data_IF_692739789551
#
_entry.id   IF_692739789551
#
_cell.length_a   1.000
_cell.length_b   1.000
_cell.length_c   1.000
_cell.angle_alpha   90.00
_cell.angle_beta   90.00
_cell.angle_gamma   90.00
#
_symmetry.space_group_name_H-M   'P 1'
#
loop_
_entity.id
_entity.type
_entity.pdbx_description
1 polymer ?
#
# COMPACT_ATOMS: atom_id res chain seq x y z
N UNK A 1 11.46 -10.03 -17.66
CA UNK A 1 10.13 -10.02 -17.38
C UNK A 1 9.62 -10.10 -18.66
N UNK A 2 8.27 -10.58 -18.12
CA UNK A 2 7.11 -10.96 -19.30
C UNK A 2 6.24 -9.91 -18.69
N UNK A 3 6.15 -9.29 -19.47
CA UNK A 3 5.04 -7.97 -19.55
C UNK A 3 3.85 -8.30 -20.56
N UNK A 4 3.23 -9.18 -20.29
CA UNK A 4 1.85 -10.10 -20.87
C UNK A 4 0.74 -8.74 -21.27
N UNK A 5 1.01 -8.28 -22.03
CA UNK A 5 -0.27 -7.41 -22.40
C UNK A 5 -1.95 -8.23 -22.57
N UNK A 6 -2.46 -8.24 -21.46
CA UNK A 6 -4.23 -8.19 -21.24
C UNK A 6 -4.61 -7.62 -21.51
N UNK A 7 -6.24 -7.72 -22.03
CA UNK A 7 -6.91 -7.02 -22.27
C UNK A 7 -8.73 -6.75 -21.50
N UNK A 8 -9.00 -5.92 -20.80
CA UNK A 8 -9.92 -5.84 -19.87
C UNK A 8 -11.19 -4.82 -20.76
N UNK A 9 -12.21 -5.43 -20.85
CA UNK A 9 -13.85 -4.82 -21.09
C UNK A 9 -14.39 -4.57 -20.67
N UNK A 10 -14.54 -2.87 -20.35
CA UNK A 10 -15.15 -2.24 -19.26
C UNK A 10 -16.42 -1.40 -20.03
N UNK A 11 -16.92 -0.85 -19.25
CA UNK A 11 -17.98 0.12 -19.47
C UNK A 11 -17.20 1.62 -19.61
N UNK A 12 -17.95 2.82 -20.63
CA UNK A 12 -16.58 3.47 -20.98
C UNK A 12 -17.09 4.83 -19.87
N UNK A 13 -18.04 4.51 -19.39
CA UNK A 13 -18.18 6.13 -18.92
C UNK A 13 -18.02 5.60 -17.38
N UNK A 14 -17.42 4.58 -16.67
CA UNK A 14 -17.37 4.41 -15.39
C UNK A 14 -15.47 4.05 -15.60
N UNK A 15 -14.89 4.65 -14.64
CA UNK A 15 -12.98 4.45 -14.24
C UNK A 15 -12.95 3.75 -13.32
N UNK A 16 -14.13 3.24 -12.71
CA UNK A 16 -13.35 2.21 -11.58
C UNK A 16 -13.31 0.98 -12.42
N UNK A 17 -12.67 0.25 -11.60
CA UNK A 17 -12.15 -0.90 -12.27
C UNK A 17 -13.28 -2.51 -12.17
N UNK A 18 -13.72 -1.90 -10.77
CA UNK A 18 -15.34 -2.98 -10.35
C UNK A 18 -16.06 -3.12 -11.68
N UNK A 19 -15.95 -2.19 -12.79
CA UNK A 19 -16.95 -2.32 -14.05
C UNK A 19 -15.94 -2.88 -14.95
N UNK A 20 -15.20 -4.04 -14.74
CA UNK A 20 -14.17 -5.32 -15.84
C UNK A 20 -15.56 -6.23 -16.22
N UNK A 21 -15.91 -6.29 -17.18
CA UNK A 21 -16.72 -7.49 -17.33
C UNK A 21 -16.66 -8.64 -18.20
N UNK A 22 -14.98 -8.55 -18.74
CA UNK A 22 -13.97 -9.94 -18.80
C UNK A 22 -12.66 -9.46 -19.32
N UNK A 23 -11.88 -10.30 -19.10
CA UNK A 23 -10.42 -9.99 -19.26
C UNK A 23 -9.51 -10.97 -20.24
N UNK A 24 -9.36 -10.71 -21.91
CA UNK A 24 -8.11 -11.60 -21.93
C UNK A 24 -7.15 -11.50 -22.02
N UNK A 25 -6.67 -12.57 -22.72
CA UNK A 25 -4.93 -12.68 -23.48
C UNK A 25 -4.24 -12.03 -24.99
N UNK A 26 -5.94 -11.97 -25.51
CA UNK A 26 -5.66 -11.08 -26.71
C UNK A 26 -6.82 -10.39 -27.29
N UNK A 27 -6.10 -9.51 -27.76
CA UNK A 27 -7.34 -8.31 -28.72
C UNK A 27 -8.41 -8.97 -29.19
N UNK A 28 -7.65 -10.33 -29.77
CA UNK A 28 -8.86 -9.88 -30.86
C UNK A 28 -9.91 -11.26 -30.28
N UNK A 29 -9.75 -11.88 -29.04
CA UNK A 29 -10.84 -12.53 -28.17
C UNK A 29 -11.68 -11.61 -27.24
N UNK A 30 -10.78 -9.83 -26.91
CA UNK A 30 -11.72 -8.99 -26.36
C UNK A 30 -12.65 -8.60 -27.58
N UNK A 31 -12.13 -7.94 -28.56
CA UNK A 31 -12.73 -7.85 -29.82
C UNK A 31 -13.93 -8.48 -30.23
N UNK A 32 -13.90 -9.90 -30.44
CA UNK A 32 -14.95 -10.96 -30.56
C UNK A 32 -16.18 -10.65 -28.89
N UNK A 33 -15.69 -10.61 -28.40
CA UNK A 33 -16.10 -10.70 -27.26
C UNK A 33 -17.23 -9.18 -27.06
N UNK A 34 -16.98 -8.17 -27.75
CA UNK A 34 -17.56 -7.08 -27.63
C UNK A 34 -18.55 -7.06 -28.74
N UNK A 35 -18.32 -7.72 -30.38
CA UNK A 35 -19.21 -8.31 -30.85
C UNK A 35 -20.44 -8.81 -30.80
N UNK A 36 -20.28 -9.67 -29.72
CA UNK A 36 -21.07 -10.99 -29.65
C UNK A 36 -21.91 -10.28 -28.30
N UNK A 37 -21.43 -9.53 -27.34
CA UNK A 37 -22.44 -9.05 -26.48
C UNK A 37 -22.64 -7.88 -27.10
N UNK A 38 -22.85 -7.33 -27.99
CA UNK A 38 -23.28 -6.05 -28.21
C UNK A 38 -24.86 -5.90 -27.24
N UNK A 39 -24.27 -5.24 -26.12
CA UNK A 39 -25.44 -4.67 -24.92
C UNK A 39 -25.63 -3.19 -25.30
N UNK A 40 -26.70 -2.64 -25.11
CA UNK A 40 -27.00 -1.02 -24.81
C UNK A 40 -25.53 -0.43 -24.06
N UNK A 41 -25.15 -0.70 -23.52
CA UNK A 41 -23.88 -0.18 -22.59
C UNK A 41 -22.91 -0.07 -23.44
N UNK A 42 -22.14 1.48 -23.73
CA UNK A 42 -21.63 1.06 -24.26
C UNK A 42 -19.76 1.34 -23.53
N UNK A 43 -18.87 -0.05 -24.60
CA UNK A 43 -17.94 -0.58 -23.62
C UNK A 43 -16.96 -0.52 -24.86
N UNK A 44 -15.56 -0.42 -23.83
CA UNK A 44 -14.70 -0.17 -24.61
C UNK A 44 -13.43 -1.32 -23.84
N UNK A 45 -12.07 -1.53 -24.82
CA UNK A 45 -11.32 -2.20 -24.43
C UNK A 45 -9.90 -1.57 -23.89
N UNK A 46 -9.86 -2.09 -22.53
CA UNK A 46 -8.56 -1.25 -21.70
C UNK A 46 -7.13 -2.23 -22.25
N UNK A 47 -5.70 -1.97 -22.42
CA UNK A 47 -4.73 -2.55 -22.08
C UNK A 47 -3.68 -2.36 -20.90
N UNK A 48 -4.15 -3.48 -20.33
CA UNK A 48 -3.00 -3.47 -19.03
C UNK A 48 -2.15 -4.22 -19.27
N UNK A 49 -1.18 -4.33 -18.50
CA UNK A 49 -0.16 -4.87 -18.26
C UNK A 49 -0.02 -5.77 -17.07
N UNK A 50 -0.11 -7.66 -17.07
CA UNK A 50 0.09 -8.12 -16.39
C UNK A 50 1.36 -7.85 -15.31
N UNK A 51 1.00 -7.76 -14.18
CA UNK A 51 2.10 -7.85 -13.54
C UNK A 51 2.78 -9.22 -12.73
N UNK A 52 3.59 -10.04 -13.15
CA UNK A 52 3.61 -11.54 -12.65
C UNK A 52 4.94 -11.19 -11.24
N UNK A 53 5.02 -10.05 -10.88
CA UNK A 53 6.36 -9.54 -10.08
C UNK A 53 5.05 -9.12 -8.49
N UNK A 54 3.44 -9.31 -8.99
CA UNK A 54 3.22 -9.29 -8.00
C UNK A 54 3.15 -10.47 -7.06
N UNK A 55 3.69 -9.95 -5.57
CA UNK A 55 3.62 -11.21 -4.61
C UNK A 55 2.49 -11.31 -3.86
N UNK A 56 1.88 -12.15 -4.40
CA UNK A 56 0.55 -13.08 -3.87
C UNK A 56 1.00 -14.05 -2.65
N UNK A 57 0.88 -13.99 -1.29
CA UNK A 57 1.27 -14.71 -0.25
C UNK A 57 -0.32 -15.05 -0.11
N UNK A 58 -0.67 -15.95 -0.04
CA UNK A 58 -2.57 -16.64 0.23
C UNK A 58 -2.57 -16.95 1.55
N UNK A 59 -1.38 -16.84 2.30
CA UNK A 59 -1.31 -17.21 3.79
C UNK A 59 -1.16 -15.95 4.84
N UNK A 60 -0.98 -14.60 3.85
CA UNK A 60 -0.26 -13.93 4.61
C UNK A 60 -1.09 -12.32 4.07
N UNK A 61 -1.38 -11.27 4.57
CA UNK A 61 -1.90 -9.74 4.38
C UNK A 61 -0.90 -9.27 4.60
N UNK A 62 -0.85 -7.97 3.80
CA UNK A 62 -0.10 -7.04 4.05
C UNK A 62 -0.87 -5.99 5.37
N UNK A 63 -0.46 -5.54 6.19
CA UNK A 63 -0.56 -5.21 7.56
C UNK A 63 0.20 -4.12 7.43
N UNK A 64 -0.39 -2.50 8.02
CA UNK A 64 0.42 -1.32 8.47
C UNK A 64 -0.19 -1.66 10.37
N UNK A 65 0.69 -1.26 10.71
CA UNK A 65 1.27 -0.69 12.29
C UNK A 65 1.66 0.14 12.43
N UNK A 66 1.15 0.98 13.02
CA UNK A 66 1.07 2.56 14.00
C UNK A 66 1.97 1.69 15.44
N UNK A 67 2.92 2.58 15.66
CA UNK A 67 3.64 2.47 17.31
C UNK A 67 3.79 4.11 17.71
N UNK A 68 3.98 4.18 18.48
CA UNK A 68 4.35 4.73 19.33
C UNK A 68 5.67 4.30 19.58
N UNK A 69 6.83 5.55 20.21
CA UNK A 69 8.22 4.16 20.06
C UNK A 69 8.21 3.84 21.79
N UNK A 70 7.43 4.53 22.50
CA UNK A 70 7.22 3.64 24.10
C UNK A 70 6.34 2.52 24.24
N UNK A 71 5.13 2.61 23.54
CA UNK A 71 4.05 1.84 23.49
C UNK A 71 4.42 0.28 23.26
N UNK A 72 4.20 -0.98 23.48
CA UNK A 72 3.75 -2.10 22.80
C UNK A 72 2.16 -2.14 22.54
N UNK A 73 1.46 -1.56 22.50
CA UNK A 73 -0.03 -1.13 21.73
C UNK A 73 -0.16 -0.54 21.08
N UNK A 74 -0.50 -0.82 20.00
CA UNK A 74 -0.40 -0.33 18.84
C UNK A 74 -1.51 0.86 19.12
N UNK A 75 -1.24 1.80 18.56
CA UNK A 75 -2.27 2.84 17.90
C UNK A 75 -3.32 2.93 16.75
N UNK A 76 -3.04 1.81 15.74
CA UNK A 76 -4.25 1.52 15.14
C UNK A 76 -3.19 0.12 14.06
N UNK A 77 -3.86 -0.81 13.97
CA UNK A 77 -3.47 -1.73 12.97
C UNK A 77 -4.67 -2.02 11.60
N UNK A 78 -4.12 -1.66 10.77
CA UNK A 78 -5.07 -2.02 9.03
C UNK A 78 -4.44 -2.66 8.16
N UNK A 79 -5.33 -3.41 7.64
CA UNK A 79 -5.21 -4.17 6.41
C UNK A 79 -4.40 -3.38 5.48
N UNK A 80 -3.52 -3.26 4.08
CA UNK A 80 -3.05 -2.92 3.50
C UNK A 80 -3.78 -2.69 2.23
N UNK A 81 -4.18 -1.60 1.58
CA UNK A 81 -5.19 -1.45 0.02
C UNK A 81 -4.84 -1.34 -1.02
N UNK A 82 -3.84 -1.05 -1.07
CA UNK A 82 -2.91 -0.67 -2.39
C UNK A 82 -1.95 -1.43 -2.50
N UNK A 83 -1.18 -1.47 -3.92
CA UNK A 83 0.09 -2.19 -4.08
C UNK A 83 0.57 -1.57 -3.91
N UNK A 84 1.27 -0.75 -3.32
CA UNK A 84 2.70 0.42 -2.93
C UNK A 84 3.05 0.00 -1.47
N UNK A 85 1.62 -0.24 -0.93
CA UNK A 85 1.75 -1.01 0.45
C UNK A 85 1.92 -2.05 0.76
N UNK A 86 1.50 -3.31 0.25
CA UNK A 86 2.14 -4.47 -0.30
C UNK A 86 3.73 -4.84 -0.96
N UNK A 87 4.12 -3.36 -1.61
CA UNK A 87 5.30 -3.78 -2.23
C UNK A 87 6.07 -3.00 -1.01
N UNK A 88 6.04 -2.19 -0.47
CA UNK A 88 6.88 -1.70 1.33
C UNK A 88 6.30 -3.19 2.40
N UNK A 89 5.65 -3.50 2.21
CA UNK A 89 5.80 -4.62 3.09
C UNK A 89 6.43 -5.78 2.98
N UNK A 90 6.62 -5.80 1.71
CA UNK A 90 7.35 -7.09 1.40
C UNK A 90 9.07 -6.82 1.60
N UNK A 91 9.22 -4.92 1.23
CA UNK A 91 10.65 -4.83 1.75
C UNK A 91 10.90 -4.66 3.14
N UNK A 92 9.69 -4.49 4.17
CA UNK A 92 10.00 -4.42 5.68
C UNK A 92 10.17 -3.19 5.61
N UNK A 93 9.66 -2.13 4.90
CA UNK A 93 10.39 -0.56 5.10
C UNK A 93 9.23 -0.46 6.30
N UNK A 94 10.19 0.58 7.22
CA UNK A 94 9.08 1.34 8.03
C UNK A 94 9.66 2.68 7.71
N UNK A 95 8.09 3.86 8.16
CA UNK A 95 8.33 5.22 8.37
C UNK A 95 8.50 5.48 9.33
N UNK A 96 9.26 6.57 9.90
CA UNK A 96 8.96 7.48 11.39
C UNK A 96 8.20 8.90 10.69
N UNK A 97 7.11 8.32 10.67
CA UNK A 97 5.77 9.77 10.65
C UNK A 97 6.23 10.82 11.87
N UNK A 98 6.05 11.86 11.57
CA UNK A 98 6.24 12.46 12.73
C UNK A 98 4.94 13.30 12.34
N UNK A 99 3.95 13.11 13.15
CA UNK A 99 2.95 14.18 13.33
C UNK A 99 3.36 15.47 14.69
N UNK A 100 3.87 16.79 14.04
CA UNK A 100 3.62 17.58 14.31
C UNK A 100 2.07 19.05 14.39
N UNK A 101 1.69 19.03 15.71
CA UNK A 101 0.07 19.58 15.66
C UNK A 101 0.67 20.69 16.89
N UNK A 102 0.11 22.03 16.62
CA UNK A 102 -0.17 22.54 18.19
C UNK A 102 0.11 22.16 19.42
N UNK A 103 -0.79 21.39 19.14
CA UNK A 103 -0.82 21.11 20.80
C UNK A 103 -0.74 19.07 21.16
N UNK A 104 0.21 18.89 19.79
CA UNK A 104 0.77 17.51 19.77
C UNK A 104 1.90 17.29 19.07
N UNK A 105 3.17 17.12 19.83
CA UNK A 105 4.67 16.67 19.40
C UNK A 105 4.55 15.11 19.30
N UNK A 106 4.25 14.26 18.44
CA UNK A 106 4.55 12.56 18.42
C UNK A 106 5.04 12.45 16.89
N UNK A 107 6.29 11.79 17.28
CA UNK A 107 6.78 10.61 16.36
C UNK A 107 5.91 9.37 16.51
N UNK A 108 5.86 8.73 15.70
CA UNK A 108 5.19 7.25 15.22
C UNK A 108 5.89 6.72 14.53
N UNK A 109 5.74 5.50 14.34
CA UNK A 109 6.54 4.63 13.93
C UNK A 109 5.27 3.43 12.84
N UNK A 110 5.67 4.02 11.81
CA UNK A 110 4.50 3.36 10.99
C UNK A 110 5.30 2.44 10.30
N UNK A 111 5.10 1.30 10.49
CA UNK A 111 5.44 -0.22 10.04
C UNK A 111 4.50 -0.84 9.13
N UNK A 112 4.98 -1.17 7.84
CA UNK A 112 4.11 -2.49 7.04
C UNK A 112 4.91 -3.56 6.73
N UNK A 113 3.89 -4.78 7.29
CA UNK A 113 4.93 -6.30 7.37
C UNK A 113 3.72 -7.17 6.75
N UNK A 114 3.96 -7.99 6.07
CA UNK A 114 3.33 -9.64 5.99
C UNK A 114 3.23 -10.06 7.38
N UNK A 115 1.96 -10.56 7.32
CA UNK A 115 1.06 -11.49 8.46
C UNK A 115 0.10 -12.21 8.66
N UNK A 116 0.19 -13.75 9.12
CA UNK A 116 -1.09 -14.75 9.37
C UNK A 116 -2.41 -13.95 9.70
N UNK A 117 -1.72 -13.51 10.75
CA UNK A 117 -2.69 -12.57 11.57
C UNK A 117 -2.23 -10.95 12.23
N UNK A 118 -3.81 -9.73 12.35
CA UNK A 118 -3.18 -8.95 13.19
C UNK A 118 -1.95 -8.70 14.27
N UNK A 119 -1.71 -9.96 14.81
CA UNK A 119 -1.35 -9.92 16.60
C UNK A 119 0.09 -10.56 15.85
N UNK A 120 0.29 -11.05 15.22
CA UNK A 120 1.52 -11.15 14.45
C UNK A 120 2.03 -9.99 13.05
N UNK A 121 1.29 -9.27 13.29
CA UNK A 121 1.47 -8.48 12.62
C UNK A 121 2.18 -7.21 13.52
N UNK A 122 1.61 -6.99 14.88
CA UNK A 122 1.51 -5.90 16.23
C UNK A 122 3.18 -6.74 16.39
N UNK A 123 3.35 -7.85 16.70
CA UNK A 123 4.99 -9.20 17.20
C UNK A 123 5.88 -8.35 16.08
N UNK A 124 5.68 -9.11 14.78
CA UNK A 124 7.02 -8.13 14.05
C UNK A 124 7.46 -6.46 13.82
N UNK A 125 6.08 -5.73 13.94
CA UNK A 125 6.25 -4.13 13.76
C UNK A 125 6.76 -4.12 14.95
N UNK A 126 6.60 -4.46 16.44
CA UNK A 126 7.25 -4.04 17.54
C UNK A 126 8.69 -4.90 17.62
N UNK A 127 9.06 -5.63 16.73
CA UNK A 127 10.01 -5.69 17.17
C UNK A 127 11.91 -4.76 16.01
N UNK A 128 10.88 -4.65 15.11
CA UNK A 128 10.95 -3.73 13.61
C UNK A 128 11.64 -2.19 14.34
N UNK A 129 10.57 -1.99 14.92
CA UNK A 129 10.68 -0.43 15.90
C UNK A 129 11.99 -0.58 16.38
N UNK A 130 11.79 -1.64 17.64
CA UNK A 130 12.67 -1.53 18.33
C UNK A 130 14.35 -1.79 17.92
N UNK A 131 14.73 -2.09 17.01
CA UNK A 131 15.76 -2.60 15.77
C UNK A 131 15.87 -1.39 15.66
N UNK A 132 15.24 -0.37 14.97
CA UNK A 132 15.10 0.97 14.77
C UNK A 132 15.66 1.64 15.35
N UNK A 133 14.96 2.08 16.74
CA UNK A 133 15.55 2.80 18.19
C UNK A 133 16.81 2.88 18.59
N UNK A 134 17.12 1.28 18.28
CA UNK A 134 18.59 1.00 18.70
C UNK A 134 19.65 1.48 17.96
N UNK A 135 19.27 1.38 16.21
CA UNK A 135 19.74 2.36 15.06
C UNK A 135 19.79 3.30 15.95
N UNK A 136 19.00 4.52 15.99
CA UNK A 136 19.33 5.83 16.13
C UNK A 136 18.01 6.02 15.22
N UNK A 137 17.58 5.80 14.47
CA UNK A 137 16.63 6.19 13.36
C UNK A 137 15.60 7.15 14.06
N UNK A 138 14.67 7.05 15.44
CA UNK A 138 13.89 7.87 16.37
C UNK A 138 14.62 8.77 16.20
N UNK A 139 15.60 8.67 16.88
CA UNK A 139 16.15 10.21 17.36
C UNK A 139 16.79 11.08 15.90
N UNK A 140 17.35 10.22 15.06
CA UNK A 140 17.43 11.22 13.81
C UNK A 140 16.26 11.68 12.87
N UNK A 141 15.15 10.79 12.89
CA UNK A 141 13.65 11.28 12.62
C UNK A 141 13.12 12.40 13.38
N UNK A 142 13.16 12.12 14.70
CA UNK A 142 12.22 13.38 15.61
C UNK A 142 13.62 15.20 15.35
N UNK A 143 14.62 14.90 15.24
CA UNK A 143 15.54 16.12 15.06
C UNK A 143 15.40 16.35 13.43
N UNK A 144 15.14 15.78 12.60
CA UNK A 144 14.76 16.47 11.43
C UNK A 144 12.96 17.03 11.48
N UNK A 145 12.56 16.41 12.39
CA UNK A 145 10.93 17.02 12.88
C UNK A 145 11.26 18.44 13.27
N UNK A 146 12.17 18.35 14.52
CA UNK A 146 12.51 19.86 15.20
C UNK A 146 13.04 21.13 14.52
N UNK A 147 13.86 20.24 13.07
CA UNK A 147 14.55 21.08 12.42
C UNK A 147 13.47 22.12 11.73
N UNK A 148 12.83 20.55 10.88
CA UNK A 148 11.36 21.54 10.04
C UNK A 148 10.32 22.68 10.84
N UNK A 149 10.26 22.20 12.06
CA UNK A 149 9.04 23.20 13.15
C UNK A 149 9.54 24.32 13.24
N UNK A 150 10.88 24.66 13.45
CA UNK A 150 12.11 25.81 13.69
C UNK A 150 11.92 26.32 12.13
N UNK A 151 11.95 25.89 10.73
CA UNK A 151 12.27 26.68 10.06
C UNK A 151 10.51 27.24 9.64
N UNK A 152 9.19 26.33 9.91
CA UNK A 152 8.12 27.24 9.71
C UNK A 152 8.01 27.96 10.35
N UNK A 153 8.30 27.87 11.64
CA UNK A 153 8.12 29.30 12.68
C UNK A 153 8.92 30.57 12.32
N UNK A 154 9.78 30.29 11.75
CA UNK A 154 10.62 31.74 11.35
C UNK A 154 10.43 32.11 10.19
N UNK A 155 9.33 31.64 9.24
CA UNK A 155 8.60 32.58 8.60
C UNK A 155 7.41 33.65 8.68
#
# INVERSE_FOLDING_TARGET
MNNQTIYAVQARDWDDLDSVHAIFDSLEKAENFLVRFKTKQDLRIIDLILNPDFISDKNQDPYRVELAGTKTIPDDVSICTSIEDAEEALARTFLVEVCASPDIEQADFSVKVFAQSPEEAIDKAVKIRNEGIARGDWQTAHLEMLTLIKKLESR
#
